data_IF_202153558717
#
_entry.id   IF_202153558717
#
_cell.length_a   1.000
_cell.length_b   1.000
_cell.length_c   1.000
_cell.angle_alpha   90.00
_cell.angle_beta   90.00
_cell.angle_gamma   90.00
#
_symmetry.space_group_name_H-M   'P 1'
#
loop_
_entity.id
_entity.type
_entity.pdbx_description
1 polymer ?
#
# COMPACT_ATOMS: atom_id res chain seq x y z
N UNK A 1 -11.20 0.27 -7.54
CA UNK A 1 -10.61 -0.62 -6.14
C UNK A 1 -12.21 0.23 -5.95
N UNK A 2 -12.46 -1.21 -4.64
CA UNK A 2 -13.51 -0.53 -3.74
C UNK A 2 -13.10 -0.20 -1.92
N UNK A 3 -13.56 0.58 -1.43
CA UNK A 3 -13.34 0.49 -0.15
C UNK A 3 -13.55 -0.95 0.60
N UNK A 4 -12.95 -1.42 1.63
CA UNK A 4 -13.06 -2.28 1.84
C UNK A 4 -12.08 -3.58 1.24
N UNK A 5 -11.72 -3.47 -0.20
CA UNK A 5 -10.88 -4.63 -0.66
C UNK A 5 -9.68 -4.75 0.33
N UNK A 6 -9.38 -5.81 -0.15
CA UNK A 6 -8.03 -6.16 0.29
C UNK A 6 -7.49 -6.08 -1.02
N UNK A 7 -6.43 -5.68 -1.15
CA UNK A 7 -5.24 -5.52 -2.16
C UNK A 7 -4.06 -6.80 -1.58
N UNK A 8 -3.28 -7.44 -2.60
CA UNK A 8 -2.02 -8.06 -2.03
C UNK A 8 -1.18 -7.88 -3.48
N UNK A 9 0.33 -7.76 -2.84
CA UNK A 9 1.24 -7.39 -3.68
C UNK A 9 1.38 -8.91 -4.37
N UNK A 10 1.96 -8.90 -5.68
CA UNK A 10 1.85 -9.95 -6.26
C UNK A 10 3.60 -10.18 -6.32
N UNK A 11 4.64 -9.16 -5.85
CA UNK A 11 6.54 -9.26 -6.40
C UNK A 11 6.74 -9.96 -4.44
N UNK A 12 5.65 -9.56 -3.52
CA UNK A 12 6.19 -9.31 -1.67
C UNK A 12 4.84 -10.09 -1.41
N UNK A 13 5.77 -9.46 0.26
CA UNK A 13 4.55 -10.05 1.22
C UNK A 13 3.80 -8.73 1.86
N UNK A 14 3.25 -8.00 1.08
CA UNK A 14 2.38 -6.36 1.47
C UNK A 14 1.44 -6.67 1.48
N UNK A 15 0.50 -6.63 2.13
CA UNK A 15 -0.99 -6.57 2.31
C UNK A 15 -1.96 -5.29 2.76
N UNK A 16 -2.75 -4.73 2.01
CA UNK A 16 -2.92 -3.50 1.99
C UNK A 16 -4.83 -3.54 2.45
N UNK A 17 -5.77 -2.91 3.23
CA UNK A 17 -7.36 -2.75 2.95
C UNK A 17 -7.18 -1.52 2.46
N UNK A 18 -8.10 -1.74 1.53
CA UNK A 18 -8.50 0.17 0.99
C UNK A 18 -9.50 0.63 1.82
N UNK A 19 -8.99 1.86 2.28
CA UNK A 19 -9.56 2.35 3.06
C UNK A 19 -10.55 3.43 2.34
N UNK A 20 -9.87 4.50 1.50
CA UNK A 20 -10.32 5.26 0.75
C UNK A 20 -10.48 4.68 -0.55
N UNK A 21 -11.41 4.42 -1.32
CA UNK A 21 -11.11 3.90 -2.98
C UNK A 21 -10.98 5.31 -3.69
N UNK A 22 -10.00 5.46 -4.76
CA UNK A 22 -10.01 6.22 -6.46
C UNK A 22 -10.01 5.44 -7.41
N UNK A 23 -10.62 5.84 -8.65
CA UNK A 23 -10.27 5.62 -9.87
C UNK A 23 -8.87 5.26 -9.99
N UNK A 24 -8.37 4.67 -9.88
CA UNK A 24 -6.73 4.51 -9.53
C UNK A 24 -5.99 2.92 -9.76
N UNK A 25 -5.19 2.52 -10.38
CA UNK A 25 -4.36 1.25 -10.30
C UNK A 25 -2.98 1.30 -9.10
N UNK A 26 -3.55 0.75 -8.35
CA UNK A 26 -2.75 0.94 -7.22
C UNK A 26 -1.18 -0.75 -7.30
N UNK A 27 -0.22 -0.15 -7.52
CA UNK A 27 1.26 -1.04 -7.49
C UNK A 27 2.29 -1.05 -6.20
N UNK A 28 2.29 -2.62 -5.99
CA UNK A 28 3.76 -2.25 -4.82
C UNK A 28 4.89 -3.04 -5.89
N UNK A 29 5.80 -2.45 -5.42
CA UNK A 29 7.18 -3.02 -6.12
C UNK A 29 7.32 -2.86 -7.45
N UNK A 30 6.81 -2.30 -7.87
CA UNK A 30 6.62 -1.95 -9.71
C UNK A 30 5.21 -3.25 -10.33
N UNK A 31 4.52 -4.02 -9.04
CA UNK A 31 3.72 -4.40 -10.07
C UNK A 31 2.42 -4.42 -9.47
N UNK A 32 1.41 -4.59 -10.18
CA UNK A 32 0.08 -4.36 -9.57
C UNK A 32 -0.54 -4.98 -8.90
N UNK A 33 -1.01 -4.43 -7.71
CA UNK A 33 -1.77 -5.31 -6.54
C UNK A 33 -3.03 -5.98 -6.59
N UNK A 34 -3.02 -7.15 -6.15
CA UNK A 34 -3.95 -8.12 -7.23
C UNK A 34 -5.08 -8.69 -5.68
N UNK A 35 -6.18 -9.15 -5.81
CA UNK A 35 -7.20 -9.40 -4.99
C UNK A 35 -7.36 -10.69 -4.35
N UNK A 36 -7.16 -11.78 -5.18
CA UNK A 36 -5.89 -13.02 -5.01
C UNK A 36 -4.99 -13.61 -5.53
N UNK A 37 -4.09 -14.05 -4.81
CA UNK A 37 -2.69 -14.66 -5.17
C UNK A 37 -2.74 -15.80 -5.65
N UNK A 38 -2.28 -15.94 -6.80
CA UNK A 38 -1.88 -17.60 -7.06
C UNK A 38 -0.60 -18.33 -6.93
N UNK A 39 0.68 -17.55 -5.84
CA UNK A 39 1.73 -17.74 -5.27
C UNK A 39 2.21 -16.43 -4.80
N UNK A 40 3.46 -16.44 -5.06
CA UNK A 40 4.45 -15.55 -4.07
C UNK A 40 5.50 -15.85 -5.31
N UNK A 41 5.46 -15.31 -5.94
CA UNK A 41 7.05 -15.16 -7.45
C UNK A 41 7.05 -13.66 -7.20
N UNK A 42 8.76 -13.41 -7.00
CA UNK A 42 9.57 -12.42 -7.08
C UNK A 42 9.76 -11.37 -6.14
N UNK A 43 10.39 -10.38 -6.45
CA UNK A 43 10.51 -9.40 -5.24
C UNK A 43 10.58 -8.20 -5.94
N UNK A 44 10.34 -6.95 -4.91
CA UNK A 44 10.16 -5.55 -6.32
C UNK A 44 11.40 -5.76 -7.12
N UNK A 45 11.22 -4.56 -7.60
CA UNK A 45 11.74 -3.98 -8.35
C UNK A 45 13.18 -2.80 -7.78
N UNK A 46 14.04 -2.94 -8.37
CA UNK A 46 15.02 -2.23 -7.99
C UNK A 46 14.48 -0.79 -7.79
N UNK A 47 14.75 -0.18 -6.50
CA UNK A 47 14.29 1.28 -6.20
C UNK A 47 12.75 1.27 -6.09
N UNK A 48 12.34 0.18 -6.15
CA UNK A 48 10.59 0.38 -5.52
C UNK A 48 10.61 -0.45 -4.41
N UNK A 49 11.79 -1.73 -3.50
CA UNK A 49 12.02 -1.82 -2.35
C UNK A 49 12.25 -1.72 -1.26
N UNK A 50 11.88 -0.02 -0.36
CA UNK A 50 11.76 0.90 0.34
C UNK A 50 10.52 -0.18 1.77
N UNK A 51 9.70 -0.78 1.32
CA UNK A 51 9.31 -1.52 1.97
C UNK A 51 7.59 -1.16 2.25
N UNK A 52 6.81 -1.77 3.02
CA UNK A 52 5.52 -0.76 3.72
C UNK A 52 5.04 -1.77 5.09
N UNK A 53 5.41 -0.85 5.83
CA UNK A 53 5.18 -0.94 7.65
C UNK A 53 3.56 -1.18 7.92
N UNK A 54 3.60 -2.43 8.97
CA UNK A 54 2.27 -2.95 9.45
C UNK A 54 1.44 -1.76 9.91
N UNK A 55 0.46 -1.78 9.98
CA UNK A 55 -0.05 -0.52 10.67
C UNK A 55 -0.32 1.03 10.01
N UNK A 56 0.43 1.24 9.34
CA UNK A 56 0.75 2.37 8.61
C UNK A 56 -0.70 2.89 7.54
N UNK A 57 -1.09 3.66 7.04
CA UNK A 57 -1.99 4.42 6.31
C UNK A 57 -1.16 5.43 5.58
N UNK A 58 -1.48 4.88 4.51
CA UNK A 58 -0.64 5.57 3.22
C UNK A 58 -1.65 6.12 2.08
N UNK A 59 -1.43 7.19 1.66
CA UNK A 59 -2.29 8.15 0.76
C UNK A 59 -1.56 8.64 -0.26
N UNK A 60 -2.58 8.81 -1.14
CA UNK A 60 -1.95 9.23 -2.69
C UNK A 60 -2.71 10.75 -2.97
N UNK A 61 -1.93 11.60 -2.43
CA UNK A 61 -2.62 12.72 -2.70
C UNK A 61 -3.46 13.44 -4.01
N UNK A 62 -3.21 13.30 -4.63
CA UNK A 62 -4.05 13.44 -6.06
C UNK A 62 -5.06 12.71 -6.44
N UNK A 63 -5.38 11.93 -6.67
CA UNK A 63 -6.63 10.90 -6.68
C UNK A 63 -7.16 10.53 -5.11
N UNK A 64 -6.37 11.00 -4.16
CA UNK A 64 -7.45 10.64 -2.62
C UNK A 64 -7.38 9.06 -2.02
N UNK A 65 -6.50 8.23 -2.82
CA UNK A 65 -6.64 7.02 -2.80
C UNK A 65 -5.82 6.85 -0.99
N UNK A 66 -6.65 5.98 -0.43
CA UNK A 66 -6.40 5.79 1.04
C UNK A 66 -5.57 4.11 1.49
N UNK A 67 -4.93 3.69 1.56
CA UNK A 67 -5.18 2.11 1.96
C UNK A 67 -4.52 2.00 3.46
N UNK A 68 -4.42 1.08 4.05
CA UNK A 68 -3.48 0.50 5.22
C UNK A 68 -2.89 -0.49 5.43
N UNK A 69 -1.91 -0.73 5.80
CA UNK A 69 -1.00 -2.03 5.96
C UNK A 69 -1.50 -2.63 6.76
N UNK A 70 -1.92 -4.38 6.10
CA UNK A 70 -2.29 -5.07 7.00
C UNK A 70 -1.60 -5.94 7.08
N UNK A 71 0.13 -6.48 6.21
CA UNK A 71 0.72 -7.24 6.30
C UNK A 71 2.10 -6.27 5.29
N UNK A 72 3.36 -6.72 6.71
CA UNK A 72 4.41 -5.57 6.04
C UNK A 72 4.83 -6.98 4.74
N UNK A 73 6.36 -5.94 4.12
CA UNK A 73 6.37 -6.72 2.93
C UNK A 73 7.49 -5.48 2.61
N UNK A 74 8.57 -6.00 1.56
CA UNK A 74 9.97 -4.89 1.13
C UNK A 74 9.54 -4.33 -0.18
N UNK A 75 8.01 -4.59 -0.67
CA UNK A 75 7.86 -3.41 -1.98
C UNK A 75 7.08 -2.11 -1.39
N UNK A 76 7.70 -0.96 -1.94
CA UNK A 76 6.73 0.30 -2.17
C UNK A 76 5.59 0.89 -2.82
N UNK A 77 4.53 0.99 -2.11
CA UNK A 77 2.99 1.29 -2.47
C UNK A 77 3.27 2.54 -3.85
N UNK A 78 2.71 2.44 -4.58
CA UNK A 78 2.79 3.00 -5.72
C UNK A 78 1.46 3.39 -6.53
N UNK A 79 1.40 4.47 -6.95
CA UNK A 79 -0.24 4.60 -7.99
C UNK A 79 0.81 5.57 -9.24
N UNK A 80 0.73 5.14 -10.41
CA UNK A 80 0.81 5.74 -12.02
C UNK A 80 2.78 5.81 -11.55
N UNK A 81 3.55 5.25 -10.95
CA UNK A 81 4.75 5.20 -10.52
C UNK A 81 4.98 6.19 -9.58
N UNK A 82 3.68 6.79 -8.94
CA UNK A 82 4.16 8.04 -7.70
C UNK A 82 4.52 6.92 -6.19
N UNK A 83 5.01 7.24 -5.67
CA UNK A 83 5.28 6.41 -4.34
C UNK A 83 4.01 6.90 -3.76
N UNK A 84 3.29 6.41 -2.77
CA UNK A 84 2.28 6.84 -1.72
C UNK A 84 3.01 7.22 -0.46
N UNK A 85 2.38 8.37 0.20
CA UNK A 85 2.87 9.41 1.47
C UNK A 85 2.62 8.45 2.84
N UNK A 86 3.19 8.34 3.52
CA UNK A 86 3.00 7.38 5.01
C UNK A 86 2.08 8.96 5.68
N UNK A 87 0.90 8.35 6.17
CA UNK A 87 -0.16 9.39 7.41
C UNK A 87 0.72 9.62 8.21
N UNK A 88 1.27 10.54 8.83
CA UNK A 88 1.91 10.37 9.96
C UNK A 88 0.37 10.42 11.13
N UNK A 89 0.83 9.35 12.16
CA UNK A 89 -0.59 9.36 13.06
C UNK A 89 -0.47 11.02 13.61
N UNK A 90 -1.58 11.46 14.01
CA UNK A 90 -1.96 12.36 14.52
C UNK A 90 -1.58 12.29 16.21
N UNK A 91 -0.18 12.84 16.88
CA UNK A 91 -0.25 12.74 18.14
C UNK A 91 -1.69 12.87 18.87
N UNK A 92 -2.31 12.12 19.66
CA UNK A 92 -3.44 11.82 20.63
C UNK A 92 -2.71 13.19 21.90
N UNK A 93 -3.37 13.92 22.07
CA UNK A 93 -2.48 14.95 23.23
C UNK A 93 -2.56 14.19 24.17
N UNK A 94 -1.24 13.57 25.25
CA UNK A 94 -1.15 13.08 25.85
C UNK A 94 -1.95 13.44 27.43
N UNK A 95 -3.02 12.75 27.77
CA UNK A 95 -3.47 13.36 29.21
C UNK A 95 -2.55 13.08 30.20
N UNK A 96 -2.48 14.32 31.20
CA UNK A 96 -2.16 14.51 31.99
C UNK A 96 -2.89 13.83 33.60
#
# INVERSE_FOLDING_TARGET
>A
MKSGTRALSAVCDTEVMVIRAADVDLFCGGAPMVTARDGRTGSPEAGLDNGTLLGKRYVHASSGLEVLCVKAGAGTLSVDGEPLTEVAAKQLPSSD
#
